data_IF_389645167963
#
_entry.id   IF_389645167963
#
_cell.length_a   1.000
_cell.length_b   1.000
_cell.length_c   1.000
_cell.angle_alpha   90.00
_cell.angle_beta   90.00
_cell.angle_gamma   90.00
#
_symmetry.space_group_name_H-M   'P 1'
#
loop_
_entity.id
_entity.type
_entity.pdbx_description
1 polymer ?
#
# COMPACT_ATOMS: atom_id res chain seq x y z
N UNK A 1 -59.27 56.24 -3.47
CA UNK A 1 -58.19 55.25 -2.27
C UNK A 1 -57.76 54.16 -3.02
N UNK A 2 -56.33 54.13 -3.32
CA UNK A 2 -55.78 53.80 -4.32
C UNK A 2 -54.82 52.38 -3.43
N UNK A 3 -54.92 51.28 -3.82
CA UNK A 3 -54.09 50.52 -3.00
C UNK A 3 -52.62 50.50 -4.07
N UNK A 4 -51.53 50.37 -3.38
CA UNK A 4 -50.74 49.87 -3.99
C UNK A 4 -49.73 48.80 -4.18
N UNK A 5 -49.59 47.75 -4.63
CA UNK A 5 -49.28 46.80 -4.96
C UNK A 5 -47.60 46.85 -4.75
N UNK A 6 -46.83 46.66 -3.88
CA UNK A 6 -45.61 46.92 -3.97
C UNK A 6 -44.94 45.26 -4.65
N UNK A 7 -44.58 44.50 -5.72
CA UNK A 7 -44.05 43.66 -5.92
C UNK A 7 -42.66 43.31 -5.92
N UNK A 8 -42.20 42.48 -4.58
CA UNK A 8 -40.79 42.09 -4.04
C UNK A 8 -40.00 41.29 -4.91
N UNK A 9 -39.55 41.59 -6.16
CA UNK A 9 -38.83 40.47 -7.00
C UNK A 9 -37.31 40.14 -5.95
N UNK A 10 -37.48 39.17 -5.61
CA UNK A 10 -36.67 38.01 -4.88
C UNK A 10 -35.59 37.59 -5.65
N UNK A 11 -34.81 38.41 -6.41
CA UNK A 11 -33.20 37.70 -7.08
C UNK A 11 -32.67 36.63 -6.19
N UNK A 12 -32.93 35.05 -6.67
CA UNK A 12 -32.28 34.16 -5.92
C UNK A 12 -30.73 34.14 -6.73
N UNK A 13 -29.88 34.41 -6.31
CA UNK A 13 -28.60 34.09 -6.63
C UNK A 13 -27.94 32.25 -6.16
N UNK A 14 -28.40 31.85 -7.05
CA UNK A 14 -27.76 30.58 -7.14
C UNK A 14 -26.31 30.40 -6.92
N UNK A 15 -25.66 30.11 -6.08
CA UNK A 15 -23.92 29.64 -5.72
C UNK A 15 -23.78 28.67 -6.06
N UNK A 16 -23.52 28.58 -7.55
CA UNK A 16 -22.79 27.12 -8.06
C UNK A 16 -21.38 27.07 -7.32
N UNK A 17 -21.55 26.10 -6.62
CA UNK A 17 -20.25 25.08 -6.11
C UNK A 17 -19.45 24.54 -6.79
N UNK A 18 -18.70 25.21 -7.71
CA UNK A 18 -18.04 24.37 -8.54
C UNK A 18 -16.94 23.29 -7.81
N UNK A 19 -17.06 22.26 -7.73
CA UNK A 19 -15.89 21.13 -6.84
C UNK A 19 -14.96 20.91 -7.96
N UNK A 20 -14.04 21.20 -7.23
CA UNK A 20 -12.71 21.13 -8.17
C UNK A 20 -12.06 19.79 -7.69
N UNK A 21 -12.19 18.73 -8.33
CA UNK A 21 -11.58 17.57 -8.41
C UNK A 21 -10.63 17.95 -8.67
N UNK A 22 -9.17 18.40 -7.92
CA UNK A 22 -7.80 18.30 -7.81
C UNK A 22 -7.33 16.78 -8.44
N UNK A 23 -7.29 16.44 -9.13
CA UNK A 23 -6.54 15.16 -9.72
C UNK A 23 -4.82 15.75 -8.66
N UNK A 24 -5.01 14.31 -7.93
CA UNK A 24 -4.63 14.39 -6.10
C UNK A 24 -2.72 14.57 -7.32
N UNK A 25 -1.69 15.38 -6.63
CA UNK A 25 -0.38 15.10 -7.64
C UNK A 25 0.33 14.01 -6.33
N UNK A 26 0.52 12.86 -6.91
CA UNK A 26 1.25 11.76 -6.28
C UNK A 26 1.70 11.85 -5.33
N UNK A 27 1.68 11.67 -3.78
CA UNK A 27 2.73 11.69 -2.46
C UNK A 27 3.82 10.74 -2.95
N UNK A 28 4.91 11.54 -2.14
CA UNK A 28 6.59 10.66 -2.14
C UNK A 28 6.10 9.12 -1.24
N UNK A 29 6.34 8.43 -1.85
CA UNK A 29 6.24 7.11 -1.04
C UNK A 29 6.77 7.04 0.17
N UNK A 30 8.13 7.54 -0.10
CA UNK A 30 9.18 7.30 1.29
C UNK A 30 8.44 8.29 2.77
N UNK A 31 7.58 8.80 2.26
CA UNK A 31 6.99 9.94 3.28
C UNK A 31 5.96 9.27 3.62
N UNK A 32 4.78 8.78 2.72
CA UNK A 32 3.49 8.36 2.79
C UNK A 32 3.29 7.20 2.76
N UNK A 33 3.78 6.38 2.35
CA UNK A 33 3.44 4.65 2.50
C UNK A 33 4.33 3.76 3.18
N UNK A 34 6.12 3.99 2.82
CA UNK A 34 6.60 3.47 3.90
C UNK A 34 6.64 3.95 5.10
N UNK A 35 6.63 3.42 6.23
CA UNK A 35 7.12 3.31 7.60
C UNK A 35 8.65 3.63 7.84
N UNK A 36 8.85 4.46 8.18
CA UNK A 36 10.29 5.05 9.02
C UNK A 36 10.87 3.33 10.13
N UNK A 37 11.54 2.99 10.45
CA UNK A 37 12.03 1.94 11.01
C UNK A 37 13.91 1.98 11.17
N UNK A 38 14.06 1.41 12.84
CA UNK A 38 15.30 1.09 13.04
C UNK A 38 15.96 -0.35 12.14
N UNK A 39 15.52 -1.12 11.38
CA UNK A 39 15.67 -2.02 11.11
C UNK A 39 15.26 -3.04 11.80
N UNK A 40 14.71 -3.35 12.99
CA UNK A 40 14.46 -4.22 13.62
C UNK A 40 12.54 -4.83 13.50
N UNK A 41 12.49 -5.59 13.00
CA UNK A 41 11.70 -6.35 12.28
C UNK A 41 10.85 -6.98 13.15
N UNK A 42 11.58 -8.16 13.84
CA UNK A 42 10.80 -8.36 15.30
C UNK A 42 9.95 -7.23 16.27
N UNK A 43 10.60 -5.94 16.19
CA UNK A 43 10.07 -5.01 17.11
C UNK A 43 8.48 -4.37 16.04
N UNK A 44 8.94 -4.76 14.96
CA UNK A 44 8.08 -4.08 13.71
C UNK A 44 6.96 -4.67 13.75
N UNK A 45 7.06 -5.86 14.18
CA UNK A 45 5.66 -6.71 14.48
C UNK A 45 5.03 -6.33 15.75
N UNK A 46 6.10 -5.96 16.74
CA UNK A 46 5.16 -5.91 17.97
C UNK A 46 4.26 -4.55 17.63
N UNK A 47 4.97 -3.29 17.16
CA UNK A 47 4.12 -2.60 16.96
C UNK A 47 2.98 -2.48 15.75
N UNK A 48 3.22 -3.44 15.01
CA UNK A 48 2.26 -4.00 14.02
C UNK A 48 1.07 -4.33 14.52
N UNK A 49 1.10 -5.00 15.75
CA UNK A 49 0.34 -5.95 16.74
C UNK A 49 -0.30 -4.36 17.84
N UNK A 50 0.54 -3.50 18.22
CA UNK A 50 0.04 -2.96 18.81
C UNK A 50 -1.11 -1.80 18.37
N UNK A 51 -1.11 -1.06 16.92
CA UNK A 51 -1.55 -0.70 16.40
C UNK A 51 -2.94 -1.52 15.30
N UNK A 52 -3.19 -3.17 15.97
CA UNK A 52 -4.28 -3.57 15.48
C UNK A 52 -4.18 -4.19 13.90
N UNK A 53 -2.87 -3.48 13.06
CA UNK A 53 -2.33 -4.22 11.91
C UNK A 53 -2.85 -5.83 11.41
N UNK A 54 -2.93 -5.37 10.28
CA UNK A 54 -3.17 -7.31 9.82
C UNK A 54 -1.67 -7.93 9.65
N UNK A 55 -0.39 -7.57 9.68
CA UNK A 55 0.68 -7.58 9.72
C UNK A 55 1.72 -6.24 8.76
N UNK A 56 2.71 -7.07 8.55
CA UNK A 56 3.50 -5.99 8.28
C UNK A 56 3.85 -6.53 6.06
N UNK A 57 4.50 -5.30 5.50
CA UNK A 57 4.43 -5.20 3.92
C UNK A 57 5.96 -5.06 4.22
N UNK A 58 6.63 -5.80 3.26
CA UNK A 58 8.48 -5.36 3.09
C UNK A 58 8.09 -5.54 1.77
N UNK A 59 8.77 -4.07 0.87
CA UNK A 59 8.67 -4.20 -0.89
C UNK A 59 10.36 -4.53 -1.21
N UNK A 60 11.00 -5.50 -1.15
CA UNK A 60 12.23 -5.44 -1.52
C UNK A 60 12.65 -4.80 -3.17
N UNK A 61 13.81 -4.16 -2.86
CA UNK A 61 14.29 -3.27 -4.47
C UNK A 61 15.51 -3.41 -4.30
N UNK A 62 16.54 -2.78 -5.26
CA UNK A 62 17.61 -2.55 -6.18
C UNK A 62 17.03 -1.18 -6.26
N UNK A 63 18.54 -0.11 -6.43
CA UNK A 63 18.96 1.20 -7.03
C UNK A 63 18.43 1.07 -8.26
N UNK A 64 18.92 0.30 -9.20
CA UNK A 64 18.80 -0.35 -10.77
C UNK A 64 17.42 -0.94 -10.94
N UNK A 65 16.32 -0.46 -10.41
CA UNK A 65 15.93 -1.19 -10.55
C UNK A 65 14.08 -0.46 -11.06
N UNK A 66 14.58 -0.72 -12.86
CA UNK A 66 13.40 0.11 -13.67
C UNK A 66 11.58 -0.25 -12.94
N UNK A 67 10.98 -1.24 -12.71
CA UNK A 67 9.65 -1.70 -12.05
C UNK A 67 9.57 -1.31 -10.36
N UNK A 68 10.40 -1.31 -9.64
CA UNK A 68 10.44 -0.64 -8.65
C UNK A 68 10.36 1.05 -8.82
N UNK A 69 10.82 1.59 -9.22
CA UNK A 69 10.95 2.56 -10.19
C UNK A 69 9.23 2.77 -10.14
N UNK A 70 8.89 2.03 -11.17
CA UNK A 70 7.57 2.69 -11.69
C UNK A 70 6.76 2.20 -10.57
N UNK A 71 6.53 1.52 -9.74
CA UNK A 71 5.89 0.78 -8.71
C UNK A 71 5.81 2.17 -7.92
N UNK A 72 6.93 3.07 -7.48
CA UNK A 72 7.08 4.15 -6.80
C UNK A 72 6.36 5.29 -7.29
N UNK A 73 6.86 5.48 -8.45
CA UNK A 73 6.20 6.67 -9.43
C UNK A 73 4.49 6.53 -9.60
N UNK A 74 4.08 5.10 -9.90
CA UNK A 74 2.78 5.19 -10.79
C UNK A 74 1.78 4.49 -9.53
N UNK A 75 2.42 3.73 -8.56
CA UNK A 75 1.17 2.88 -7.63
C UNK A 75 1.49 2.99 -6.16
N UNK A 76 2.26 3.40 -5.55
CA UNK A 76 2.93 4.01 -4.00
C UNK A 76 2.75 5.21 -3.66
N UNK A 77 2.73 5.97 -4.54
CA UNK A 77 2.99 7.64 -4.58
C UNK A 77 0.86 7.95 -4.57
N UNK A 78 0.07 6.79 -4.91
CA UNK A 78 -1.61 7.55 -4.83
C UNK A 78 -2.02 7.05 -3.72
N UNK A 79 -2.76 8.57 -3.53
CA UNK A 79 -3.07 8.36 -2.08
C UNK A 79 -4.23 7.74 -1.20
N UNK A 80 -5.07 7.08 -2.55
CA UNK A 80 -6.23 5.77 -1.99
C UNK A 80 -5.18 4.47 -1.65
N UNK A 81 -4.19 4.67 -1.99
CA UNK A 81 -2.95 3.27 -1.84
C UNK A 81 -2.39 3.26 -0.84
N UNK A 82 -1.78 4.67 -0.28
CA UNK A 82 -1.20 4.87 0.92
C UNK A 82 -1.88 4.72 2.38
N UNK A 83 -3.38 5.54 2.20
CA UNK A 83 -4.46 5.27 2.92
C UNK A 83 -4.93 3.69 3.58
N UNK A 84 -4.73 3.16 2.32
CA UNK A 84 -5.39 1.47 2.21
C UNK A 84 -3.97 0.71 3.26
N UNK A 85 -3.45 0.74 2.78
CA UNK A 85 -2.03 0.34 3.14
C UNK A 85 -1.52 0.57 4.54
N UNK A 86 -1.96 2.06 4.64
CA UNK A 86 -1.16 2.20 6.49
C UNK A 86 -2.58 1.87 7.37
N UNK A 87 -2.98 2.02 6.76
CA UNK A 87 -4.68 1.40 8.16
C UNK A 87 -4.39 0.24 7.96
N UNK A 88 -4.09 -0.88 7.29
CA UNK A 88 -3.83 -2.36 7.17
C UNK A 88 -2.49 -3.36 7.86
N UNK A 89 -1.48 -2.32 7.29
CA UNK A 89 -0.46 -2.95 7.16
C UNK A 89 0.88 -1.48 7.94
N UNK A 90 2.25 -1.95 8.45
CA UNK A 90 3.15 -1.59 8.53
C UNK A 90 4.01 -1.55 7.08
N UNK A 91 4.28 -0.97 6.49
CA UNK A 91 5.53 -0.89 4.96
C UNK A 91 6.46 -0.56 4.89
N UNK A 92 7.71 -1.62 4.82
CA UNK A 92 8.90 -1.76 4.80
C UNK A 92 9.33 -1.45 3.25
N UNK A 93 11.01 -0.78 3.14
CA UNK A 93 11.81 -1.32 2.35
C UNK A 93 12.67 -2.42 2.97
N UNK A 94 13.26 -3.05 1.58
CA UNK A 94 14.57 -3.92 1.72
C UNK A 94 15.49 -3.89 1.00
N UNK A 95 16.61 -3.21 0.81
CA UNK A 95 17.32 -3.21 -0.64
C UNK A 95 18.04 -4.67 -0.53
N UNK A 96 18.30 -5.18 -1.82
CA UNK A 96 18.40 -6.84 -1.70
C UNK A 96 20.33 -6.99 -1.88
N UNK A 97 20.51 -5.33 -2.16
CA UNK A 97 22.06 -5.40 -2.49
C UNK A 97 22.90 -4.80 -0.93
N UNK A 98 21.43 -4.54 -0.03
CA UNK A 98 22.16 -3.58 0.72
C UNK A 98 23.40 -4.28 2.13
N UNK A 99 24.49 -3.73 2.66
CA UNK A 99 25.29 -4.21 3.39
C UNK A 99 24.67 -3.76 5.21
N UNK A 100 23.70 -3.11 5.29
CA UNK A 100 23.42 -2.62 6.38
C UNK A 100 23.00 -3.86 7.33
N UNK A 101 22.84 -3.75 8.60
CA UNK A 101 22.35 -4.87 9.49
C UNK A 101 20.91 -4.40 9.99
N UNK A 102 20.36 -5.57 9.90
CA UNK A 102 19.04 -5.37 10.17
C UNK A 102 19.09 -6.68 11.23
N UNK A 103 17.40 -6.64 12.29
CA UNK A 103 17.28 -7.44 12.81
C UNK A 103 16.07 -8.61 12.17
N UNK A 104 15.79 -9.50 11.75
CA UNK A 104 14.73 -10.08 11.61
C UNK A 104 13.88 -10.55 12.18
N UNK A 105 12.29 -11.52 11.74
CA UNK A 105 11.43 -11.88 12.62
C UNK A 105 11.60 -12.67 13.56
N UNK A 106 12.62 -13.16 13.77
CA UNK A 106 13.11 -14.26 14.61
C UNK A 106 14.07 -13.77 15.88
N UNK A 107 14.18 -12.28 15.28
CA UNK A 107 15.70 -11.70 16.30
C UNK A 107 16.59 -11.63 16.20
N UNK A 108 17.25 -12.43 14.68
CA UNK A 108 18.72 -12.51 14.71
C UNK A 108 18.75 -11.48 13.53
N UNK A 109 20.21 -10.76 14.19
CA UNK A 109 21.14 -9.71 13.44
C UNK A 109 21.79 -10.51 11.98
N UNK A 110 20.92 -10.20 10.60
CA UNK A 110 21.59 -10.16 9.28
C UNK A 110 21.64 -9.05 8.63
N UNK A 111 22.60 -8.86 7.30
CA UNK A 111 21.92 -7.79 6.38
C UNK A 111 21.09 -7.79 5.46
N UNK A 112 20.32 -6.97 5.26
CA UNK A 112 19.27 -7.01 4.08
C UNK A 112 19.65 -7.34 3.21
N UNK A 113 20.74 -8.09 2.23
CA UNK A 113 20.92 -8.82 1.33
C UNK A 113 20.40 -10.12 1.92
N UNK A 114 20.99 -10.58 2.68
CA UNK A 114 21.06 -12.32 3.04
C UNK A 114 19.69 -12.42 4.02
N UNK A 115 19.37 -11.30 4.23
CA UNK A 115 17.33 -11.24 4.75
C UNK A 115 16.85 -11.38 3.57
N UNK A 116 17.01 -10.60 2.45
CA UNK A 116 16.80 -10.78 0.90
C UNK A 116 16.75 -12.29 0.01
N UNK A 117 18.19 -12.66 0.27
CA UNK A 117 18.45 -14.07 -0.51
C UNK A 117 18.26 -14.96 -0.25
N UNK A 118 18.86 -14.99 1.14
CA UNK A 118 18.95 -16.47 2.39
C UNK A 118 17.49 -16.82 2.69
N UNK A 119 16.82 -15.73 3.72
CA UNK A 119 15.62 -16.27 4.07
C UNK A 119 14.12 -15.71 3.12
N UNK A 120 14.62 -15.15 2.35
CA UNK A 120 13.30 -14.84 1.77
C UNK A 120 13.52 -14.90 0.24
N UNK A 121 14.42 -15.58 -0.04
CA UNK A 121 14.67 -16.00 -1.74
C UNK A 121 14.57 -14.84 -3.09
N UNK A 122 15.07 -13.61 -2.56
CA UNK A 122 14.02 -12.96 -3.51
C UNK A 122 15.85 -12.67 -4.54
N UNK A 123 15.14 -12.99 -5.88
CA UNK A 123 16.47 -12.50 -6.53
C UNK A 123 15.90 -11.87 -7.63
N UNK A 124 15.18 -11.58 -8.01
CA UNK A 124 14.63 -10.09 -9.28
C UNK A 124 13.79 -8.93 -7.98
N UNK A 125 13.40 -7.86 -8.51
CA UNK A 125 13.10 -6.86 -8.02
C UNK A 125 11.83 -6.12 -8.82
N UNK A 126 10.73 -5.31 -8.03
CA UNK A 126 10.36 -5.82 -7.13
C UNK A 126 10.02 -7.49 -6.63
N UNK A 127 10.11 -7.31 -4.73
CA UNK A 127 9.11 -8.27 -4.62
C UNK A 127 7.91 -7.84 -3.67
N UNK A 128 7.34 -7.92 -3.26
CA UNK A 128 6.17 -7.65 -2.50
C UNK A 128 5.87 -8.38 -1.64
N UNK A 129 6.49 -8.68 -0.42
CA UNK A 129 6.31 -9.67 0.88
C UNK A 129 5.22 -9.56 1.94
N UNK A 130 4.64 -10.37 2.21
CA UNK A 130 3.28 -9.98 3.13
C UNK A 130 3.90 -10.67 4.81
N UNK A 131 4.17 -10.22 5.65
CA UNK A 131 4.09 -11.38 6.74
C UNK A 131 3.11 -10.81 7.90
N UNK A 132 2.51 -12.02 8.65
CA UNK A 132 1.62 -11.83 9.70
C UNK A 132 2.48 -11.53 10.95
N UNK A 133 1.36 -11.26 11.66
CA UNK A 133 1.72 -10.99 13.27
C UNK A 133 2.62 -12.06 13.89
N UNK A 134 2.97 -13.00 13.44
CA UNK A 134 3.74 -14.08 13.84
C UNK A 134 5.16 -14.15 13.36
N UNK A 135 5.45 -13.16 12.31
CA UNK A 135 6.31 -13.36 11.26
C UNK A 135 6.52 -14.30 10.50
N UNK A 136 5.26 -14.82 10.00
CA UNK A 136 5.83 -15.60 8.97
C UNK A 136 4.72 -15.08 7.52
N UNK A 137 5.55 -15.35 6.32
CA UNK A 137 5.59 -14.78 4.85
C UNK A 137 4.00 -15.60 4.75
N UNK A 138 3.47 -15.03 4.49
CA UNK A 138 1.69 -15.35 4.11
C UNK A 138 1.80 -15.21 2.26
N UNK A 139 1.95 -14.16 1.85
CA UNK A 139 2.01 -13.81 0.39
C UNK A 139 3.31 -13.13 -0.09
N UNK A 140 3.76 -13.62 -0.91
CA UNK A 140 4.84 -13.01 -1.53
C UNK A 140 4.19 -12.80 -3.57
N UNK A 141 4.53 -11.40 -4.26
CA UNK A 141 4.31 -11.13 -5.20
C UNK A 141 5.66 -11.03 -5.97
N UNK A 142 5.79 -11.30 -7.02
CA UNK A 142 7.25 -10.94 -8.10
C UNK A 142 7.04 -10.37 -9.20
N UNK A 143 7.95 -9.12 -9.24
CA UNK A 143 7.75 -8.08 -9.99
C UNK A 143 6.40 -6.36 -9.82
N UNK A 144 6.08 -5.93 -10.83
CA UNK A 144 5.43 -4.86 -10.76
C UNK A 144 4.22 -5.43 -10.53
N UNK A 145 2.81 -4.73 -10.28
CA UNK A 145 1.55 -5.25 -10.75
C UNK A 145 0.94 -4.09 -11.80
N UNK A 146 -0.17 -4.48 -12.43
CA UNK A 146 -0.84 -4.13 -13.44
C UNK A 146 -1.24 -2.28 -13.43
N UNK A 147 -1.22 -1.99 -11.98
CA UNK A 147 -1.39 -1.01 -11.59
C UNK A 147 -2.30 -0.41 -10.35
N UNK A 148 -2.53 0.55 -9.86
CA UNK A 148 -3.50 0.60 -9.09
C UNK A 148 -4.16 -0.46 -8.21
N UNK A 149 -5.09 -0.80 -9.09
CA UNK A 149 -6.00 -1.53 -8.98
C UNK A 149 -5.76 -3.14 -7.98
N UNK A 150 -4.81 -3.43 -9.31
CA UNK A 150 -4.20 -4.82 -8.97
C UNK A 150 -3.39 -4.90 -7.24
N UNK A 151 -2.56 -3.55 -6.77
CA UNK A 151 -1.95 -3.78 -6.39
C UNK A 151 -2.88 -3.40 -4.50
N UNK A 152 -4.07 -2.51 -4.92
CA UNK A 152 -5.06 -2.63 -3.38
C UNK A 152 -6.05 -3.93 -3.62
N UNK A 153 -5.97 -4.37 -4.82
CA UNK A 153 -6.75 -5.85 -4.40
C UNK A 153 -5.23 -7.09 -3.86
N UNK A 154 -4.56 -7.44 -4.07
CA UNK A 154 -3.25 -7.59 -3.62
C UNK A 154 -3.43 -7.28 -1.84
N UNK A 155 -3.61 -5.75 -1.14
CA UNK A 155 -3.69 -5.43 -0.18
C UNK A 155 -4.86 -5.95 0.54
N UNK A 156 -6.18 -6.38 0.09
CA UNK A 156 -6.76 -6.97 0.05
C UNK A 156 -7.34 -8.24 0.13
N UNK A 157 -6.49 -8.83 -0.16
CA UNK A 157 -6.74 -10.44 -0.26
C UNK A 157 -5.96 -11.04 0.98
N UNK A 158 -4.48 -10.18 1.34
CA UNK A 158 -3.89 -10.50 2.39
C UNK A 158 -4.72 -10.07 3.63
N UNK A 159 -5.49 -8.57 3.50
CA UNK A 159 -6.50 -8.36 5.13
C UNK A 159 -7.41 -8.96 5.64
N UNK A 160 -8.14 -9.38 4.19
CA UNK A 160 -9.34 -10.28 4.37
C UNK A 160 -9.13 -11.35 4.75
N UNK A 161 -7.62 -12.27 4.49
CA UNK A 161 -7.42 -13.87 4.61
C UNK A 161 -7.90 -14.61 3.49
N UNK A 162 -8.03 -13.84 2.54
CA UNK A 162 -8.70 -14.89 0.97
C UNK A 162 -7.28 -15.38 0.89
N UNK A 163 -6.25 -15.23 0.91
CA UNK A 163 -4.87 -16.11 0.92
C UNK A 163 -4.83 -17.57 1.51
N UNK A 164 -5.72 -17.84 2.69
CA UNK A 164 -6.35 -19.10 3.16
C UNK A 164 -6.89 -20.17 2.56
N UNK A 165 -7.21 -19.37 1.48
CA UNK A 165 -8.92 -20.40 0.96
C UNK A 165 -8.79 -20.23 -0.67
N UNK A 166 -7.91 -19.19 -1.36
CA UNK A 166 -7.61 -19.31 -2.81
C UNK A 166 -6.40 -18.38 -3.61
N UNK A 167 -6.12 -18.92 -4.37
CA UNK A 167 -5.19 -18.09 -5.38
C UNK A 167 -5.31 -16.49 -5.88
N UNK A 168 -4.56 -15.72 -5.51
CA UNK A 168 -4.44 -14.54 -6.13
C UNK A 168 -4.71 -14.31 -7.38
N UNK A 169 -4.60 -15.38 -8.22
CA UNK A 169 -5.04 -15.19 -9.65
C UNK A 169 -6.33 -16.01 -10.13
N UNK A 170 -6.67 -16.15 -8.79
CA UNK A 170 -8.50 -16.42 -8.77
C UNK A 170 -9.42 -15.33 -8.09
N UNK A 171 -8.44 -14.73 -7.01
CA UNK A 171 -9.24 -13.55 -6.22
C UNK A 171 -9.33 -12.17 -7.46
N UNK A 172 -8.62 -12.54 -8.05
CA UNK A 172 -8.34 -10.89 -8.94
C UNK A 172 -9.06 -11.31 -10.46
N UNK A 173 -9.57 -12.09 -10.62
CA UNK A 173 -10.52 -12.78 -12.01
C UNK A 173 -11.73 -12.59 -10.80
N UNK A 174 -12.28 -12.75 -9.90
CA UNK A 174 -13.65 -12.63 -9.36
C UNK A 174 -13.68 -11.20 -8.74
N UNK A 175 -12.73 -10.40 -8.83
CA UNK A 175 -13.23 -9.24 -8.53
C UNK A 175 -13.15 -8.23 -9.71
N UNK A 176 -13.01 -8.47 -11.09
CA UNK A 176 -12.87 -8.14 -12.10
C UNK A 176 -14.53 -8.47 -12.80
N UNK A 177 -14.79 -9.61 -12.62
CA UNK A 177 -16.67 -10.32 -12.42
C UNK A 177 -17.66 -9.07 -11.78
N UNK A 178 -16.91 -9.02 -10.28
CA UNK A 178 -18.23 -8.29 -9.80
C UNK A 178 -18.09 -6.93 -10.34
N UNK A 179 -17.40 -6.00 -10.88
CA UNK A 179 -16.91 -5.04 -11.61
C UNK A 179 -17.66 -4.81 -13.03
N UNK A 180 -17.99 -5.76 -13.49
CA UNK A 180 -19.18 -5.98 -14.67
C UNK A 180 -20.30 -5.95 -14.21
N UNK A 181 -21.00 -6.28 -12.94
CA UNK A 181 -22.11 -6.23 -12.74
C UNK A 181 -22.62 -5.15 -12.31
#
# INVERSE_FOLDING_TARGET
MLRHYVIALTLSLGLLTSTVTTAGVGNDPYKYFFNETWGDFREELANAKQQNKKGILIFFEMDECPFCHYMKSNVLNQPEVQAFYRENFLNFTVDIEGDVEITNMEGKVTKQKDFAFLENRVRATPVIAFFDLDGNRIFRHTGKTSGIEEFIWMGQYVADGSYKETSFTRYKRNKREEKKK
#
